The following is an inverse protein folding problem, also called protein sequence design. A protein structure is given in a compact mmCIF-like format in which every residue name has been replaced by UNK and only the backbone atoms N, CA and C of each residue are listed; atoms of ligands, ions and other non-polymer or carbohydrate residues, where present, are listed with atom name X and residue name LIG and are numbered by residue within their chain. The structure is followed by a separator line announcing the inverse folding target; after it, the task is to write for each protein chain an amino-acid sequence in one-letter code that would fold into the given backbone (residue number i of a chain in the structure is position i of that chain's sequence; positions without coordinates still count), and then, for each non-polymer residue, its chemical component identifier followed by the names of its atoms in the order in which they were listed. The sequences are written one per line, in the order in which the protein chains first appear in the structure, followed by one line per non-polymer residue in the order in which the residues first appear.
data_IF_243768367850
#
_entry.id   IF_243768367850
#
_cell.length_a   1.000
_cell.length_b   1.000
_cell.length_c   1.000
_cell.angle_alpha   90.00
_cell.angle_beta   90.00
_cell.angle_gamma   90.00
#
_symmetry.space_group_name_H-M   'P 1'
#
loop_
_entity.id
_entity.type
_entity.pdbx_description
1 polymer ?
#
# COMPACT_ATOMS: atom_id res chain seq x y z
N UNK A 1 22.44 -1.31 -0.17
CA UNK A 1 21.57 -1.91 0.93
C UNK A 1 20.65 -2.76 0.97
N UNK A 2 21.11 -4.22 1.06
CA UNK A 2 19.85 -5.10 0.69
C UNK A 2 19.45 -5.99 1.79
N UNK A 3 17.54 -5.73 1.62
CA UNK A 3 17.21 -6.47 2.30
C UNK A 3 16.50 -7.79 1.71
N UNK A 4 16.56 -8.54 2.29
CA UNK A 4 15.64 -10.06 1.49
C UNK A 4 14.53 -9.90 0.91
N UNK A 5 14.36 -10.67 0.16
CA UNK A 5 13.04 -10.73 -0.57
C UNK A 5 11.79 -11.93 -0.15
N UNK A 6 12.26 -12.70 0.99
CA UNK A 6 11.70 -14.06 1.38
C UNK A 6 10.28 -13.63 1.82
N UNK A 7 9.55 -12.35 1.87
CA UNK A 7 8.26 -12.22 2.08
C UNK A 7 7.38 -11.60 1.24
N UNK A 8 8.26 -11.06 0.14
CA UNK A 8 7.71 -10.15 -1.07
C UNK A 8 7.49 -11.62 -2.46
N UNK A 9 8.35 -12.28 -2.35
CA UNK A 9 8.67 -13.32 -3.22
C UNK A 9 7.38 -14.29 -3.34
N UNK A 10 6.35 -14.18 -2.32
CA UNK A 10 5.23 -15.01 -1.99
C UNK A 10 4.28 -13.98 -2.98
N UNK A 11 4.33 -12.72 -3.32
CA UNK A 11 3.80 -11.95 -4.21
C UNK A 11 3.40 -12.07 -5.49
N UNK A 12 2.30 -12.42 -6.66
CA UNK A 12 2.86 -12.16 -7.66
C UNK A 12 3.33 -11.32 -8.28
N UNK A 13 4.65 -11.27 -9.41
CA UNK A 13 5.51 -10.72 -9.85
C UNK A 13 4.96 -9.85 -11.44
N UNK A 14 2.98 -10.18 -11.05
CA UNK A 14 3.03 -9.60 -12.71
C UNK A 14 1.05 -10.16 -12.52
N UNK A 15 0.60 -9.06 -12.47
CA UNK A 15 -0.66 -9.10 -12.48
C UNK A 15 -1.52 -7.78 -13.95
N UNK A 16 -2.28 -9.25 -14.59
CA UNK A 16 -2.74 -8.65 -15.46
C UNK A 16 -4.40 -8.33 -14.95
N UNK A 17 -4.68 -7.08 -15.53
CA UNK A 17 -6.42 -6.52 -14.89
C UNK A 17 -7.06 -6.13 -16.31
N UNK A 18 -7.94 -6.57 -16.11
CA UNK A 18 -9.15 -6.47 -17.28
C UNK A 18 -10.40 -5.14 -16.81
N UNK A 19 -10.31 -4.30 -17.26
CA UNK A 19 -10.76 -2.83 -17.38
C UNK A 19 -12.21 -3.41 -18.37
N UNK A 20 -13.28 -2.76 -18.30
CA UNK A 20 -14.53 -2.82 -18.81
C UNK A 20 -14.18 -1.24 -19.42
N UNK A 21 -14.39 -1.39 -20.73
CA UNK A 21 -14.22 -0.06 -21.70
C UNK A 21 -14.68 1.04 -21.48
N UNK A 22 -15.82 1.31 -20.95
CA UNK A 22 -16.47 2.51 -20.31
C UNK A 22 -15.93 3.18 -18.67
N UNK A 23 -15.39 2.01 -17.92
CA UNK A 23 -14.48 2.70 -16.45
C UNK A 23 -13.33 3.51 -17.00
N UNK A 24 -13.60 4.79 -16.48
CA UNK A 24 -11.86 5.20 -16.18
C UNK A 24 -11.23 4.83 -15.79
N UNK A 25 -9.60 4.93 -15.62
CA UNK A 25 -8.84 4.61 -15.35
C UNK A 25 -7.89 5.83 -14.16
N UNK A 26 -7.63 6.05 -13.11
CA UNK A 26 -6.90 6.87 -12.46
C UNK A 26 -5.65 6.11 -11.84
N UNK A 27 -4.13 6.61 -12.30
CA UNK A 27 -2.78 5.93 -11.77
C UNK A 27 -2.35 6.81 -11.16
N UNK A 28 -1.83 6.70 -9.42
CA UNK A 28 -1.57 7.46 -8.69
C UNK A 28 -0.27 7.24 -8.66
N UNK A 29 1.00 8.11 -8.33
CA UNK A 29 1.93 7.49 -8.11
C UNK A 29 1.86 7.55 -6.23
N UNK A 30 3.12 8.00 -5.73
CA UNK A 30 3.20 7.60 -4.03
C UNK A 30 2.35 8.71 -3.55
N UNK A 31 2.07 7.92 -2.22
CA UNK A 31 0.54 8.33 -1.89
C UNK A 31 1.17 8.42 0.62
N UNK A 32 2.36 8.00 0.56
CA UNK A 32 2.87 8.42 1.70
C UNK A 32 1.86 8.55 3.07
N UNK A 33 1.27 7.68 3.12
CA UNK A 33 0.40 7.47 3.83
C UNK A 33 -1.00 8.66 4.20
N UNK A 34 -1.18 9.74 3.10
CA UNK A 34 -1.56 10.70 3.55
C UNK A 34 -3.37 10.64 2.93
N UNK A 35 -3.95 10.07 3.41
CA UNK A 35 -5.42 9.63 3.13
C UNK A 35 -6.46 11.09 3.15
N UNK A 36 -6.11 12.11 3.33
CA UNK A 36 -6.55 12.85 3.09
C UNK A 36 -6.50 13.68 2.23
N UNK A 37 -5.04 13.94 1.80
CA UNK A 37 -4.87 14.61 0.37
C UNK A 37 -5.30 13.57 -0.88
N UNK A 38 -4.68 12.01 -0.68
CA UNK A 38 -5.59 11.12 -1.40
C UNK A 38 -7.33 11.18 -2.01
N UNK A 39 -7.79 11.57 -1.02
CA UNK A 39 -9.16 11.95 -0.89
C UNK A 39 -9.83 13.33 -1.35
N UNK A 40 -9.03 14.35 -1.48
CA UNK A 40 -9.09 15.51 -1.57
C UNK A 40 -9.01 15.62 -3.42
N UNK A 41 -7.76 14.77 -3.64
CA UNK A 41 -7.71 14.86 -5.30
C UNK A 41 -8.89 14.28 -5.64
N UNK A 42 -9.49 12.93 -5.71
CA UNK A 42 -10.40 12.11 -5.92
C UNK A 42 -11.56 12.90 -5.89
N UNK A 43 -11.92 13.98 -4.87
CA UNK A 43 -13.28 14.59 -5.13
C UNK A 43 -13.26 15.42 -6.41
N UNK A 44 -12.12 16.17 -6.24
CA UNK A 44 -11.86 17.10 -7.43
C UNK A 44 -12.27 16.87 -8.85
N UNK A 45 -11.69 15.13 -9.11
CA UNK A 45 -12.15 14.60 -10.03
C UNK A 45 -13.54 13.70 -10.68
N UNK A 46 -13.97 13.92 -9.29
CA UNK A 46 -16.00 13.29 -9.16
C UNK A 46 -15.03 11.73 -9.30
N UNK A 47 -14.32 11.09 -8.42
CA UNK A 47 -13.82 9.88 -8.65
C UNK A 47 -15.10 9.21 -8.19
N UNK A 48 -15.69 8.15 -8.57
CA UNK A 48 -16.79 7.13 -8.13
C UNK A 48 -16.46 5.47 -8.21
N UNK A 49 -16.31 4.92 -7.20
CA UNK A 49 -15.29 3.36 -7.34
C UNK A 49 -16.29 2.58 -7.92
N UNK A 50 -17.67 2.78 -8.14
CA UNK A 50 -18.51 2.04 -9.06
C UNK A 50 -18.14 1.93 -10.69
N UNK A 51 -18.04 3.16 -10.59
CA UNK A 51 -17.45 3.27 -12.38
C UNK A 51 -16.47 3.66 -12.78
N UNK A 52 -15.12 4.07 -11.91
CA UNK A 52 -13.43 4.12 -11.48
C UNK A 52 -13.11 3.46 -11.46
N UNK A 53 -11.68 2.94 -11.92
CA UNK A 53 -10.65 1.80 -11.37
C UNK A 53 -9.67 2.65 -10.88
N UNK A 54 -9.00 2.68 -9.67
CA UNK A 54 -8.06 3.82 -9.09
C UNK A 54 -6.48 2.28 -9.02
N UNK A 55 -5.66 2.72 -9.66
CA UNK A 55 -3.98 2.23 -9.74
C UNK A 55 -3.18 2.49 -9.38
N UNK A 56 -2.95 2.54 -7.56
CA UNK A 56 -1.62 2.67 -7.17
C UNK A 56 -0.06 2.32 -7.76
N UNK A 57 0.68 3.70 -7.76
CA UNK A 57 2.25 3.02 -8.40
C UNK A 57 3.04 2.48 -6.78
N UNK A 58 3.07 2.26 -5.86
CA UNK A 58 3.08 1.95 -4.68
C UNK A 58 3.60 2.97 -3.65
N UNK A 59 3.97 2.63 -2.46
CA UNK A 59 4.24 3.98 -1.65
C UNK A 59 3.43 4.17 -0.85
N UNK A 60 2.59 3.51 -0.74
CA UNK A 60 1.19 4.00 0.23
C UNK A 60 1.20 3.68 1.49
N UNK A 61 2.10 3.79 2.13
CA UNK A 61 2.21 4.00 3.59
C UNK A 61 3.40 4.54 4.04
N UNK A 62 3.83 5.12 4.88
CA UNK A 62 4.30 5.95 5.67
C UNK A 62 5.07 7.57 5.65
N UNK A 63 5.40 7.84 6.09
CA UNK A 63 6.00 9.38 6.02
C UNK A 63 4.47 10.30 6.62
N UNK A 64 3.20 10.23 5.93
CA UNK A 64 2.06 10.78 6.00
C UNK A 64 1.45 9.62 7.82
N UNK A 65 0.54 10.66 8.06
CA UNK A 65 -0.44 10.42 9.16
C UNK A 65 -0.90 9.21 9.31
N UNK A 66 -1.32 8.84 8.22
CA UNK A 66 -3.41 8.30 8.21
C UNK A 66 -2.61 6.61 7.33
N UNK A 67 -1.22 6.27 7.46
CA UNK A 67 -1.30 4.82 6.28
C UNK A 67 -1.79 3.56 6.87
N UNK A 68 -2.67 3.34 8.21
CA UNK A 68 -3.62 2.49 8.64
C UNK A 68 -5.14 2.62 7.41
N UNK A 69 -5.22 4.09 7.47
CA UNK A 69 -6.15 4.33 7.61
C UNK A 69 -6.54 4.52 5.73
N UNK A 70 -5.20 4.96 5.50
CA UNK A 70 -4.98 5.18 3.62
C UNK A 70 -5.67 3.17 3.25
N UNK A 71 -4.76 2.33 3.41
CA UNK A 71 -4.74 0.99 3.33
C UNK A 71 -6.33 0.20 3.29
N UNK A 72 -6.45 0.67 4.48
CA UNK A 72 -8.41 0.57 4.69
C UNK A 72 -9.48 0.84 3.78
N UNK A 73 -8.79 2.28 3.08
CA UNK A 73 -9.68 3.19 2.39
C UNK A 73 -9.38 2.35 0.90
N UNK A 74 -8.25 2.37 0.38
CA UNK A 74 -7.85 1.75 -0.76
C UNK A 74 -8.39 0.32 -0.92
N UNK A 75 -8.28 -0.70 -0.31
CA UNK A 75 -8.95 -1.78 0.25
C UNK A 75 -10.16 -1.54 -0.15
N UNK A 76 -11.58 -0.94 0.39
CA UNK A 76 -12.48 -1.03 0.42
C UNK A 76 -13.18 -0.52 -0.90
N UNK A 77 -11.94 0.56 -1.28
CA UNK A 77 -12.80 1.12 -3.11
C UNK A 77 -12.18 0.05 -4.37
N UNK A 78 -11.61 -1.13 -3.96
CA UNK A 78 -11.13 -1.99 -4.82
C UNK A 78 -10.17 -1.33 -5.60
N UNK A 79 -9.44 -0.90 -4.76
CA UNK A 79 -8.29 -0.46 -6.02
C UNK A 79 -6.96 -1.20 -5.86
N UNK A 80 -6.01 -1.35 -7.13
CA UNK A 80 -4.88 -2.13 -7.38
C UNK A 80 -3.87 -1.46 -6.67
N UNK A 81 -2.97 -2.15 -6.17
CA UNK A 81 -1.41 -1.07 -5.74
C UNK A 81 -0.25 -2.38 -5.87
N UNK A 82 0.60 -1.76 -6.57
CA UNK A 82 2.10 -1.80 -7.21
C UNK A 82 2.88 -1.96 -5.96
N UNK A 83 3.45 -3.16 -5.34
CA UNK A 83 3.63 -3.08 -4.18
C UNK A 83 5.67 -2.44 -4.11
N UNK A 84 5.38 -0.76 -3.67
CA UNK A 84 6.60 -0.39 -3.89
C UNK A 84 7.91 -0.47 -2.36
N UNK A 85 8.79 0.20 -2.12
CA UNK A 85 9.88 -0.04 -1.37
C UNK A 85 9.27 0.09 -0.11
N UNK A 86 8.45 1.27 0.44
CA UNK A 86 7.88 1.00 1.77
C UNK A 86 7.48 -0.33 2.09
N UNK A 87 6.21 -0.77 1.03
CA UNK A 87 5.09 -2.44 1.32
C UNK A 87 6.73 -3.28 1.60
N UNK A 88 8.04 -3.28 0.47
CA UNK A 88 8.28 -4.12 0.79
C UNK A 88 9.47 -4.51 2.01
N UNK A 89 9.74 -2.96 2.30
CA UNK A 89 10.37 -3.00 3.73
C UNK A 89 9.61 -3.70 4.91
N UNK A 90 7.71 -3.27 5.05
CA UNK A 90 7.55 -3.92 5.67
C UNK A 90 7.27 -4.60 5.62
N UNK A 91 6.69 -5.62 4.89
CA UNK A 91 6.79 -7.15 4.11
C UNK A 91 7.69 -7.89 4.90
N UNK A 92 9.10 -7.62 4.82
CA UNK A 92 10.31 -8.66 5.45
C UNK A 92 10.55 -8.12 7.20
N UNK A 93 10.04 -7.01 6.88
CA UNK A 93 10.16 -6.55 9.04
C UNK A 93 9.31 -7.44 9.46
N UNK A 94 8.10 -7.98 9.31
CA UNK A 94 7.07 -8.56 9.45
C UNK A 94 6.94 -9.98 9.50
N UNK A 95 6.60 -9.94 8.30
CA UNK A 95 6.62 -11.77 7.28
C UNK A 95 7.71 -12.25 7.53
N UNK A 96 8.75 -12.08 6.96
CA UNK A 96 10.40 -12.53 7.34
C UNK A 96 11.01 -12.67 8.77
N UNK A 97 10.31 -11.85 9.89
CA UNK A 97 11.05 -11.06 11.21
C UNK A 97 12.61 -10.73 10.85
N UNK A 98 12.44 -10.09 9.56
CA UNK A 98 13.73 -9.16 9.43
C UNK A 98 14.35 -8.09 10.76
N UNK A 99 14.81 -8.16 11.11
CA UNK A 99 15.20 -7.16 12.28
C UNK A 99 16.22 -6.07 11.29
N UNK A 100 16.74 -6.71 10.74
CA UNK A 100 17.45 -5.28 9.22
C UNK A 100 16.24 -4.22 8.63
N UNK A 101 15.55 -5.39 7.68
CA UNK A 101 14.19 -4.37 7.28
C UNK A 101 13.45 -3.85 9.10
N UNK A 102 12.88 -4.15 9.79
CA UNK A 102 12.23 -3.87 10.51
C UNK A 102 13.19 -2.54 11.29
N UNK A 103 14.66 -2.05 11.46
CA UNK A 103 15.13 -1.35 11.30
C UNK A 103 15.10 -0.03 10.39
N UNK A 104 15.49 -0.61 9.43
CA UNK A 104 15.75 -0.06 8.32
C UNK A 104 13.83 0.88 7.74
N UNK A 105 12.71 0.20 7.58
CA UNK A 105 11.34 0.68 7.70
C UNK A 105 11.51 2.00 8.47
N UNK A 106 11.91 1.73 10.18
CA UNK A 106 11.69 2.60 11.21
C UNK A 106 12.31 3.52 10.75
N UNK A 107 13.68 3.70 10.24
CA UNK A 107 14.12 4.90 10.19
C UNK A 107 13.59 5.41 8.67
N UNK A 108 12.68 4.85 7.88
CA UNK A 108 12.20 5.42 6.70
C UNK A 108 11.18 6.18 6.72
N UNK A 109 10.32 6.37 7.94
CA UNK A 109 9.27 6.54 8.21
C UNK A 109 8.15 5.48 8.97
N UNK A 110 8.39 4.28 8.73
CA UNK A 110 7.58 3.06 9.03
C UNK A 110 6.97 3.24 10.81
N UNK A 111 7.98 3.98 11.65
CA UNK A 111 7.43 4.66 12.80
C UNK A 111 6.68 4.37 13.33
N UNK A 112 5.08 4.44 12.95
CA UNK A 112 3.91 4.43 13.16
C UNK A 112 3.50 3.13 13.75
N UNK A 113 4.36 2.12 13.57
CA UNK A 113 3.98 0.59 13.46
C UNK A 113 4.08 0.36 15.21
N UNK A 114 4.89 1.31 15.62
CA UNK A 114 4.87 0.71 17.07
C UNK A 114 3.68 1.40 18.26
N UNK A 115 3.07 2.44 17.39
CA UNK A 115 1.53 2.55 17.88
C UNK A 115 0.38 1.54 16.72
N UNK A 116 0.67 1.24 16.00
CA UNK A 116 -0.36 0.15 15.13
C UNK A 116 -0.83 -0.91 16.12
N UNK A 117 -2.01 -1.28 16.13
CA UNK A 117 -2.35 -2.95 16.37
C UNK A 117 -1.57 -4.06 15.68
N UNK A 118 -0.96 -4.94 16.49
CA UNK A 118 -0.58 -5.64 15.05
C UNK A 118 -1.53 -6.32 14.35
N UNK A 119 -2.53 -7.13 15.15
CA UNK A 119 -3.63 -7.11 13.63
C UNK A 119 -3.67 -6.50 12.40
N UNK A 120 -3.75 -5.13 13.07
CA UNK A 120 -3.95 -4.47 11.73
C UNK A 120 -2.79 -4.38 10.59
N UNK A 121 -1.45 -4.54 11.24
CA UNK A 121 -0.39 -4.54 10.35
C UNK A 121 -0.21 -5.92 9.93
N UNK A 122 -0.90 -7.17 10.25
CA UNK A 122 -0.98 -8.47 9.63
C UNK A 122 -1.69 -8.15 8.56
N UNK A 123 -2.81 -7.65 8.49
CA UNK A 123 -3.84 -7.54 7.70
C UNK A 123 -3.29 -6.85 6.26
N UNK A 124 -3.10 -5.82 6.75
CA UNK A 124 -2.30 -4.90 5.74
C UNK A 124 -1.41 -5.81 4.87
N UNK A 125 -0.43 -6.73 5.39
CA UNK A 125 0.68 -7.42 5.15
C UNK A 125 0.04 -8.33 4.05
N UNK A 126 -0.93 -9.64 4.71
CA UNK A 126 -2.07 -10.65 3.80
C UNK A 126 -2.90 -9.55 2.87
N UNK A 127 -2.61 -8.29 2.60
CA UNK A 127 -3.40 -7.76 1.90
C UNK A 127 -2.55 -7.16 0.69
N UNK A 128 -1.60 -6.71 0.97
CA UNK A 128 -0.61 -6.59 -0.28
C UNK A 128 0.39 -7.87 -0.46
N UNK A 129 0.41 -9.13 -0.40
CA UNK A 129 1.00 -10.66 -0.81
C UNK A 129 -0.20 -10.73 -1.76
N UNK A 130 -1.49 -10.30 -2.00
CA UNK A 130 -2.57 -10.59 -2.93
C UNK A 130 -2.62 -9.32 -3.81
N UNK A 131 -1.81 -8.13 -3.85
CA UNK A 131 -1.85 -7.22 -5.13
C UNK A 131 -1.20 -7.92 -6.27
#
# INVERSE_FOLDING_TARGET
MNIKTNAISKAPLTKHLTIDSDKRVFVVGDLDGDYSRLKAQLDKVNFNPDEDTLISLGDIIDRGPDSSHLVAYLHKIGAHVVLGNHEHMMLEALMSRDTFALRLWTQNGGKWHSTAPFQTLVNMCKWFLRQ
#
